data_IF_233432392634
#
_entry.id   IF_233432392634
#
_cell.length_a   1.000
_cell.length_b   1.000
_cell.length_c   1.000
_cell.angle_alpha   90.00
_cell.angle_beta   90.00
_cell.angle_gamma   90.00
#
_symmetry.space_group_name_H-M   'P 1'
#
loop_
_entity.id
_entity.type
_entity.pdbx_description
1 polymer ?
#
# COMPACT_ATOMS: atom_id res chain seq x y z
N UNK A 1 -25.75 8.03 36.97
CA UNK A 1 -25.18 6.88 35.48
C UNK A 1 -24.99 7.83 34.72
N UNK A 2 -23.91 8.41 34.49
CA UNK A 2 -23.39 9.74 33.91
C UNK A 2 -22.68 9.07 32.73
N UNK A 3 -22.69 8.91 31.88
CA UNK A 3 -22.08 8.30 30.08
C UNK A 3 -20.81 9.58 29.81
N UNK A 4 -19.69 9.54 30.47
CA UNK A 4 -18.66 10.60 30.17
C UNK A 4 -18.54 9.30 28.67
N UNK A 5 -18.56 10.20 27.64
CA UNK A 5 -18.01 10.00 26.47
C UNK A 5 -16.62 10.56 26.45
N UNK A 6 -15.51 10.32 26.63
CA UNK A 6 -14.27 10.34 26.53
C UNK A 6 -14.10 11.07 25.39
N UNK A 7 -14.67 11.80 24.62
CA UNK A 7 -14.51 12.59 22.91
C UNK A 7 -12.44 12.67 23.33
N UNK A 8 -11.93 11.41 23.14
CA UNK A 8 -10.73 11.37 22.92
C UNK A 8 -10.36 12.83 21.86
N UNK A 9 -9.25 13.92 22.26
CA UNK A 9 -8.77 14.79 21.54
C UNK A 9 -7.84 14.11 20.58
N UNK A 10 -8.33 13.73 19.19
CA UNK A 10 -7.61 13.60 18.44
C UNK A 10 -6.95 14.86 18.02
N UNK A 11 -5.24 14.60 18.63
CA UNK A 11 -4.79 14.99 17.61
C UNK A 11 -4.28 15.30 16.53
N UNK A 12 -4.91 16.23 15.78
CA UNK A 12 -4.44 16.06 14.10
C UNK A 12 -2.99 16.11 13.52
N UNK A 13 -2.70 15.02 13.23
CA UNK A 13 -1.16 14.79 12.66
C UNK A 13 -1.39 15.46 11.56
N UNK A 14 -0.79 16.55 11.42
CA UNK A 14 -1.04 17.39 10.08
C UNK A 14 0.07 16.66 8.60
N UNK A 15 1.34 15.84 9.53
CA UNK A 15 1.75 15.14 8.83
C UNK A 15 1.41 14.26 7.63
N UNK A 16 0.21 13.23 8.42
CA UNK A 16 -0.68 12.34 7.91
C UNK A 16 -1.93 12.91 7.30
N UNK A 17 -2.16 13.50 7.36
CA UNK A 17 -3.31 14.54 6.42
C UNK A 17 -2.38 15.08 5.24
N UNK A 18 -1.43 15.32 5.00
CA UNK A 18 -0.66 16.26 3.89
C UNK A 18 -0.51 14.64 2.84
N UNK A 19 -0.07 13.54 4.07
CA UNK A 19 0.35 12.31 2.89
C UNK A 19 -0.99 11.69 2.83
N UNK A 20 -2.05 11.65 2.93
CA UNK A 20 -3.51 11.57 2.79
C UNK A 20 -4.00 11.97 1.44
N UNK A 21 -3.77 13.30 1.62
CA UNK A 21 -4.49 14.26 0.71
C UNK A 21 -3.58 14.16 -0.51
N UNK A 22 -2.31 14.00 -0.48
CA UNK A 22 -0.78 13.54 -1.58
C UNK A 22 -1.54 12.02 -2.63
N UNK A 23 -1.86 11.50 -1.15
CA UNK A 23 -2.35 10.07 -2.03
C UNK A 23 -2.96 9.87 -2.34
N UNK A 24 -4.24 10.33 -2.15
CA UNK A 24 -5.49 10.57 -2.87
C UNK A 24 -5.14 10.98 -4.22
N UNK A 25 -4.94 11.78 -4.22
CA UNK A 25 -4.45 13.07 -5.33
C UNK A 25 -4.07 12.53 -6.57
N UNK A 26 -2.88 11.71 -6.06
CA UNK A 26 -1.45 11.46 -7.03
C UNK A 26 -2.09 10.25 -7.52
N UNK A 27 -2.86 9.04 -6.52
CA UNK A 27 -3.38 7.84 -7.11
C UNK A 27 -4.33 8.08 -8.01
N UNK A 28 -5.32 9.07 -7.75
CA UNK A 28 -6.48 9.08 -8.70
C UNK A 28 -5.89 9.97 -10.26
N UNK A 29 -4.93 10.79 -10.76
CA UNK A 29 -4.23 11.04 -11.58
C UNK A 29 -3.23 10.05 -12.19
N UNK A 30 -3.10 8.94 -12.07
CA UNK A 30 -2.30 8.34 -12.27
C UNK A 30 -3.12 7.10 -13.30
N UNK A 31 -4.05 6.74 -13.88
CA UNK A 31 -4.25 7.13 -15.06
C UNK A 31 -4.33 7.94 -16.58
N UNK A 32 -4.86 8.92 -15.90
CA UNK A 32 -3.75 10.81 -16.77
C UNK A 32 -3.13 11.11 -16.69
N UNK A 33 -2.16 10.43 -15.80
CA UNK A 33 -0.82 10.79 -16.04
C UNK A 33 -0.05 9.77 -16.82
N UNK A 34 -0.49 8.83 -17.01
CA UNK A 34 -0.10 7.85 -17.77
C UNK A 34 -0.11 7.90 -19.07
N UNK A 35 -1.42 8.51 -19.23
CA UNK A 35 -1.61 8.69 -21.06
C UNK A 35 -1.04 9.98 -21.62
N UNK A 36 -0.38 11.44 -20.42
CA UNK A 36 -0.25 12.17 -20.77
C UNK A 36 1.49 12.15 -20.62
N UNK A 37 2.06 11.19 -20.24
CA UNK A 37 3.70 10.77 -20.50
C UNK A 37 3.75 9.73 -21.41
N UNK A 38 2.92 8.94 -21.66
CA UNK A 38 3.23 8.08 -22.26
C UNK A 38 3.45 6.86 -22.20
N UNK A 39 4.05 6.86 -20.89
CA UNK A 39 4.35 5.61 -19.86
C UNK A 39 3.23 5.31 -18.91
N UNK A 40 3.15 3.50 -18.91
CA UNK A 40 2.26 3.61 -17.70
C UNK A 40 2.76 3.21 -16.14
N UNK A 41 2.18 3.98 -15.39
CA UNK A 41 2.51 4.69 -14.17
C UNK A 41 1.75 3.55 -13.52
N UNK A 42 0.95 3.03 -13.84
CA UNK A 42 0.39 1.61 -12.82
C UNK A 42 1.63 0.53 -12.74
N UNK A 43 2.44 0.58 -13.90
CA UNK A 43 3.31 -0.68 -13.43
C UNK A 43 4.29 -0.08 -12.25
N UNK A 44 4.69 0.70 -11.63
CA UNK A 44 5.29 1.41 -10.26
C UNK A 44 4.72 0.84 -9.48
N UNK A 45 3.80 0.02 -9.37
CA UNK A 45 2.53 0.00 -8.06
C UNK A 45 2.62 1.28 -7.20
N UNK A 46 1.67 2.66 -8.01
CA UNK A 46 1.32 4.09 -7.61
C UNK A 46 1.13 3.73 -5.68
N UNK A 47 -0.01 2.79 -5.80
CA UNK A 47 -0.80 2.52 -4.24
C UNK A 47 0.13 2.34 -3.37
N UNK A 48 1.04 1.27 -3.60
CA UNK A 48 2.12 0.60 -2.89
C UNK A 48 2.98 1.59 -2.30
N UNK A 49 3.21 2.63 -3.26
CA UNK A 49 4.02 4.07 -2.84
C UNK A 49 3.81 4.47 -1.68
N UNK A 50 2.33 5.19 -1.78
CA UNK A 50 1.74 5.75 -1.09
C UNK A 50 1.47 4.94 0.20
N UNK A 51 1.15 3.68 0.22
CA UNK A 51 0.94 2.91 1.65
C UNK A 51 2.42 2.83 2.26
N UNK A 52 3.51 2.67 1.55
CA UNK A 52 4.78 2.53 2.07
C UNK A 52 5.07 3.75 2.77
N UNK A 53 4.95 5.09 2.48
CA UNK A 53 4.91 6.05 2.69
C UNK A 53 4.20 6.89 3.91
N UNK A 54 3.02 6.15 4.14
CA UNK A 54 2.27 5.81 5.12
C UNK A 54 2.96 5.44 6.58
N UNK A 55 3.48 4.41 6.35
CA UNK A 55 3.89 3.47 6.88
C UNK A 55 4.89 4.05 7.75
N UNK A 56 5.72 4.60 6.74
CA UNK A 56 7.13 4.97 6.45
C UNK A 56 6.69 6.43 7.85
N UNK A 57 5.99 7.48 7.94
CA UNK A 57 6.01 9.07 7.90
C UNK A 57 4.96 9.42 8.64
N UNK A 58 3.72 8.12 8.94
CA UNK A 58 2.08 8.46 9.73
C UNK A 58 2.05 7.72 11.04
N UNK A 59 0.89 6.97 10.97
CA UNK A 59 0.94 5.95 12.28
C UNK A 59 0.09 4.54 11.81
N UNK A 60 0.88 3.12 11.71
CA UNK A 60 -0.41 2.09 11.34
C UNK A 60 -1.51 2.14 11.08
N UNK A 61 -2.76 2.81 11.55
CA UNK A 61 -3.48 3.07 11.47
C UNK A 61 -4.06 4.01 10.16
N UNK A 62 -3.52 4.63 9.80
CA UNK A 62 -3.83 5.65 8.87
C UNK A 62 -2.92 4.79 7.37
N UNK A 63 -1.83 3.84 7.60
CA UNK A 63 -1.45 3.44 6.25
C UNK A 63 -2.85 1.92 6.05
N UNK A 64 -3.33 1.83 7.04
CA UNK A 64 -4.57 0.70 6.87
C UNK A 64 -5.52 1.57 6.08
N UNK A 65 -5.64 2.71 6.48
CA UNK A 65 -6.96 3.41 6.18
C UNK A 65 -6.22 3.84 4.31
N UNK A 66 -5.07 4.18 4.02
CA UNK A 66 -4.83 4.47 2.60
C UNK A 66 -5.02 2.78 2.17
N UNK A 67 -4.28 1.76 2.46
CA UNK A 67 -4.62 0.43 1.66
C UNK A 67 -6.23 0.42 1.59
N UNK A 68 -6.98 0.71 1.98
CA UNK A 68 -7.95 0.30 1.71
C UNK A 68 -9.12 1.23 1.16
N UNK A 69 -8.63 2.81 1.29
CA UNK A 69 -9.23 4.18 0.38
C UNK A 69 -8.61 3.70 -0.83
N UNK A 70 -7.76 3.87 -0.81
CA UNK A 70 -6.92 4.36 -2.66
C UNK A 70 -7.01 3.40 -3.63
N UNK A 71 -7.82 2.04 -3.76
CA UNK A 71 -8.38 1.48 -4.32
C UNK A 71 -9.49 1.24 -4.73
N UNK A 72 -10.12 2.00 -3.80
CA UNK A 72 -11.71 1.70 -3.68
C UNK A 72 -12.00 3.37 -3.69
N UNK A 73 -11.15 4.26 -4.09
CA UNK A 73 -11.54 5.86 -4.72
C UNK A 73 -11.30 5.60 -5.79
N UNK A 74 -10.30 5.03 -6.08
CA UNK A 74 -9.51 4.96 -7.84
C UNK A 74 -10.63 4.84 -8.65
N UNK A 75 -10.98 2.93 -8.05
CA UNK A 75 -12.10 2.76 -9.38
C UNK A 75 -13.34 3.81 -8.84
N UNK A 76 -13.69 4.25 -7.92
CA UNK A 76 -15.51 4.69 -7.74
C UNK A 76 -15.14 5.85 -8.36
N UNK A 77 -14.10 7.38 -8.85
CA UNK A 77 -13.90 8.28 -9.40
C UNK A 77 -13.63 7.61 -10.86
N UNK A 78 -12.91 6.67 -11.29
CA UNK A 78 -12.05 6.61 -12.81
C UNK A 78 -12.39 5.19 -13.48
N UNK A 79 -13.60 4.47 -12.49
CA UNK A 79 -14.06 3.37 -13.25
C UNK A 79 -12.86 2.13 -13.59
N UNK A 80 -11.54 2.38 -12.93
CA UNK A 80 -10.39 2.09 -12.96
C UNK A 80 -9.61 2.20 -12.07
N UNK A 81 -8.90 0.59 -11.34
CA UNK A 81 -9.28 -0.67 -12.02
C UNK A 81 -10.83 -1.36 -11.88
N UNK A 82 -10.84 -2.33 -12.48
CA UNK A 82 -12.39 -2.47 -12.49
C UNK A 82 -12.58 -3.50 -10.94
N UNK A 83 -14.11 -3.45 -10.39
CA UNK A 83 -14.40 -3.65 -9.13
C UNK A 83 -13.44 -4.62 -8.22
N UNK A 84 -13.38 -5.72 -9.19
CA UNK A 84 -13.02 -6.96 -8.55
C UNK A 84 -11.72 -6.81 -8.65
N UNK A 85 -10.87 -5.96 -9.49
CA UNK A 85 -9.28 -6.03 -9.33
C UNK A 85 -9.23 -5.11 -8.11
N UNK A 86 -10.21 -3.72 -7.51
CA UNK A 86 -9.99 -2.86 -6.83
C UNK A 86 -10.23 -3.67 -5.21
N UNK A 87 -11.26 -5.00 -5.11
CA UNK A 87 -11.27 -5.56 -4.19
C UNK A 87 -9.98 -6.33 -3.83
N UNK A 88 -9.19 -6.92 -4.84
CA UNK A 88 -8.16 -7.49 -4.97
C UNK A 88 -6.98 -7.06 -4.37
N UNK A 89 -6.67 -5.35 -4.97
CA UNK A 89 -5.40 -4.66 -4.37
C UNK A 89 -5.78 -4.49 -3.25
N UNK A 90 -7.12 -4.44 -2.54
CA UNK A 90 -7.23 -3.50 -1.37
C UNK A 90 -6.66 -4.79 -0.33
N UNK A 91 -7.05 -6.05 -1.03
CA UNK A 91 -6.75 -7.52 0.21
C UNK A 91 -5.48 -7.54 0.59
N UNK A 92 -4.49 -7.44 -0.99
CA UNK A 92 -3.43 -7.51 -1.20
C UNK A 92 -2.15 -6.43 -0.25
N UNK A 93 -2.82 -4.86 -0.33
CA UNK A 93 -1.96 -3.71 0.07
C UNK A 93 -2.53 -4.16 2.07
N UNK A 94 -3.62 -4.40 2.21
CA UNK A 94 -3.69 -4.32 4.08
C UNK A 94 -3.01 -5.50 4.52
N UNK A 95 -3.25 -7.28 3.52
CA UNK A 95 -2.24 -7.84 3.90
C UNK A 95 -0.72 -7.53 4.17
N UNK A 96 -0.26 -6.87 3.02
CA UNK A 96 1.24 -5.89 3.20
C UNK A 96 1.45 -5.40 4.66
N UNK A 97 0.56 -3.91 4.64
CA UNK A 97 0.48 -3.59 5.96
C UNK A 97 0.47 -4.47 7.04
N UNK A 98 -0.28 -5.86 7.44
CA UNK A 98 -0.59 -6.56 8.18
C UNK A 98 0.95 -7.82 8.09
N UNK A 99 1.45 -8.08 7.40
CA UNK A 99 2.32 -8.54 7.47
C UNK A 99 4.02 -7.67 7.97
N UNK A 100 3.88 -6.56 7.48
CA UNK A 100 5.13 -5.96 7.69
C UNK A 100 4.63 -5.52 9.02
N UNK A 101 3.90 -5.34 10.19
CA UNK A 101 4.34 -5.07 11.23
C UNK A 101 4.29 -6.56 11.93
N UNK A 102 3.80 -7.11 11.07
CA UNK A 102 3.58 -8.82 12.46
C UNK A 102 5.17 -9.25 11.77
N UNK A 103 5.63 -9.52 10.91
CA UNK A 103 7.08 -9.72 10.56
C UNK A 103 8.16 -8.76 11.39
N UNK A 104 7.44 -7.43 11.45
CA UNK A 104 8.69 -6.93 11.80
C UNK A 104 9.31 -7.01 13.46
N UNK A 105 8.13 -7.43 14.01
CA UNK A 105 8.14 -8.13 15.72
C UNK A 105 8.93 -9.16 15.23
N UNK A 106 9.13 -10.03 14.54
CA UNK A 106 9.51 -11.44 14.59
C UNK A 106 11.05 -10.95 14.21
N UNK A 107 11.25 -10.15 13.09
CA UNK A 107 12.89 -10.00 12.18
C UNK A 107 13.36 -9.00 12.93
N UNK A 108 14.34 -9.15 13.35
CA UNK A 108 15.31 -7.59 13.92
C UNK A 108 15.97 -6.77 12.64
N UNK A 109 15.24 -6.70 11.35
CA UNK A 109 15.81 -6.29 10.21
C UNK A 109 14.80 -5.68 9.45
N UNK A 110 14.03 -4.65 9.65
CA UNK A 110 13.22 -3.68 9.16
C UNK A 110 12.88 -4.03 7.24
N UNK A 111 14.43 -4.17 6.35
CA UNK A 111 14.47 -4.62 5.29
C UNK A 111 13.83 -5.95 4.56
N UNK A 112 13.92 -7.12 5.47
CA UNK A 112 13.37 -8.12 5.25
C UNK A 112 12.70 -7.92 5.73
N UNK A 113 11.92 -7.62 7.09
CA UNK A 113 10.17 -7.29 7.24
C UNK A 113 9.82 -6.80 6.07
N UNK A 114 9.87 -5.56 5.30
CA UNK A 114 9.20 -5.19 4.35
C UNK A 114 9.44 -6.20 3.00
N UNK A 115 10.13 -6.14 2.31
CA UNK A 115 10.60 -7.53 1.67
C UNK A 115 9.88 -8.71 1.57
N UNK A 116 10.13 -9.46 2.73
CA UNK A 116 9.00 -10.75 2.83
C UNK A 116 7.80 -10.15 3.07
N UNK A 117 7.48 -9.17 3.58
CA UNK A 117 5.85 -8.66 3.52
C UNK A 117 5.11 -8.44 1.73
N UNK A 118 6.09 -7.95 1.40
CA UNK A 118 5.24 -7.74 -0.55
C UNK A 118 5.84 -9.08 -1.05
N UNK A 119 6.31 -10.19 -0.78
CA UNK A 119 6.49 -11.31 -1.48
C UNK A 119 5.22 -12.08 -1.24
N UNK A 120 5.58 -12.35 0.10
CA UNK A 120 3.77 -13.08 0.28
C UNK A 120 2.35 -12.31 0.80
N UNK A 121 2.45 -10.78 -0.10
CA UNK A 121 1.32 -10.60 -0.01
C UNK A 121 1.16 -10.63 -1.56
N UNK A 122 1.90 -10.87 -2.57
CA UNK A 122 1.78 -10.78 -3.74
C UNK A 122 1.53 -11.96 -4.13
N UNK A 123 2.18 -12.88 -3.58
CA UNK A 123 2.19 -14.65 -3.57
C UNK A 123 0.39 -14.78 -3.59
N UNK A 124 -0.36 -14.38 -2.53
CA UNK A 124 -1.83 -14.22 -1.98
C UNK A 124 -2.27 -13.91 -2.94
N UNK A 125 -2.43 -12.27 -3.52
CA UNK A 125 -2.64 -11.67 -4.81
C UNK A 125 -2.95 -12.67 -5.84
N UNK A 126 -2.13 -12.77 -6.36
CA UNK A 126 -1.50 -14.21 -7.66
C UNK A 126 -2.41 -14.87 -6.99
N UNK A 127 -2.59 -16.27 -5.95
CA UNK A 127 -3.10 -16.81 -5.79
C UNK A 127 -4.93 -16.61 -5.79
N UNK A 128 -5.18 -15.68 -5.25
CA UNK A 128 -6.65 -15.03 -5.45
C UNK A 128 -7.15 -14.82 -6.32
N UNK A 129 -5.96 -14.34 -7.16
CA UNK A 129 -6.52 -13.64 -8.87
C UNK A 129 -6.59 -15.25 -9.55
N UNK A 130 -6.07 -15.62 -9.53
CA UNK A 130 -6.03 -17.10 -10.07
C UNK A 130 -6.92 -17.86 -10.14
N UNK A 131 -8.07 -18.01 -8.50
CA UNK A 131 -8.99 -18.14 -8.45
C UNK A 131 -9.97 -17.30 -8.87
N UNK A 132 -9.59 -16.12 -9.26
CA UNK A 132 -10.95 -15.23 -9.45
C UNK A 132 -11.07 -15.20 -11.38
N UNK A 133 -10.11 -15.89 -11.88
CA UNK A 133 -9.74 -16.40 -13.42
C UNK A 133 -10.66 -17.74 -13.51
N UNK A 134 -10.51 -18.63 -12.84
CA UNK A 134 -10.94 -19.96 -13.15
C UNK A 134 -12.83 -19.67 -13.06
N UNK A 135 -13.33 -18.93 -12.01
CA UNK A 135 -14.01 -18.62 -11.89
C UNK A 135 -15.23 -17.98 -12.85
N UNK A 136 -14.42 -17.77 -14.10
CA UNK A 136 -15.04 -16.67 -14.67
C UNK A 136 -15.40 -15.22 -14.31
N UNK A 137 -14.61 -14.33 -12.96
CA UNK A 137 -15.26 -13.74 -12.09
C UNK A 137 -14.46 -12.79 -13.18
N UNK A 138 -13.51 -12.72 -13.67
CA UNK A 138 -11.96 -11.90 -14.35
C UNK A 138 -11.78 -11.89 -15.75
N UNK A 139 -11.68 -11.17 -16.67
CA UNK A 139 -10.98 -11.70 -18.15
C UNK A 139 -9.69 -10.98 -17.51
N UNK A 140 -8.89 -11.34 -17.30
CA UNK A 140 -7.65 -10.65 -17.65
C UNK A 140 -6.69 -12.09 -17.24
N UNK A 141 -5.01 -11.62 -17.86
CA UNK A 141 -3.79 -12.37 -17.84
C UNK A 141 -3.36 -12.75 -16.32
N UNK A 142 -3.16 -13.62 -15.98
CA UNK A 142 -2.37 -13.56 -14.68
C UNK A 142 -1.60 -12.92 -14.24
N UNK A 143 -0.56 -12.54 -14.92
CA UNK A 143 0.59 -11.73 -14.89
C UNK A 143 0.32 -10.52 -15.40
N UNK A 144 -0.33 -9.31 -14.81
CA UNK A 144 -0.29 -7.89 -15.46
C UNK A 144 0.95 -6.92 -16.02
N UNK A 145 1.88 -7.22 -14.95
CA UNK A 145 2.97 -6.46 -14.46
C UNK A 145 4.19 -7.40 -15.02
N UNK A 146 5.21 -6.72 -15.34
CA UNK A 146 6.70 -7.82 -15.33
C UNK A 146 6.86 -8.09 -14.55
N UNK A 147 7.56 -8.96 -14.54
CA UNK A 147 7.99 -9.30 -12.95
C UNK A 147 9.23 -8.91 -12.51
N UNK A 148 9.97 -8.17 -13.29
CA UNK A 148 11.54 -7.24 -13.46
C UNK A 148 10.88 -6.22 -13.00
N UNK A 149 10.12 -5.71 -12.89
CA UNK A 149 9.42 -4.45 -12.61
C UNK A 149 8.73 -4.75 -10.96
N UNK A 150 8.32 -5.32 -10.74
CA UNK A 150 7.56 -6.17 -9.19
C UNK A 150 8.81 -6.02 -8.11
N UNK A 151 10.01 -7.09 -8.77
CA UNK A 151 11.13 -7.34 -8.32
C UNK A 151 11.66 -6.00 -7.66
N UNK A 152 12.34 -4.94 -8.88
CA UNK A 152 13.07 -4.05 -8.93
C UNK A 152 12.21 -2.80 -7.73
N UNK A 153 10.82 -2.44 -8.05
CA UNK A 153 9.65 -2.25 -6.67
C UNK A 153 9.95 -2.75 -5.18
N UNK A 154 9.80 -3.77 -5.29
CA UNK A 154 9.64 -4.65 -3.62
C UNK A 154 11.24 -4.01 -3.28
N UNK A 155 12.58 -3.86 -3.91
CA UNK A 155 13.58 -3.78 -3.50
C UNK A 155 13.92 -2.28 -3.20
N UNK A 156 13.26 -1.61 -3.73
CA UNK A 156 13.33 -0.04 -3.81
C UNK A 156 12.31 0.34 -2.17
N UNK A 157 11.69 -0.23 -2.17
CA UNK A 157 10.22 -0.44 -0.85
C UNK A 157 10.98 -0.73 -0.26
N UNK A 158 11.66 -1.80 0.32
CA UNK A 158 12.22 -2.59 1.16
C UNK A 158 13.56 -1.12 1.27
N UNK A 159 14.38 -1.27 0.57
CA UNK A 159 15.41 -0.26 0.94
C UNK A 159 15.11 1.18 1.64
N UNK A 160 13.70 1.63 0.98
CA UNK A 160 13.22 2.82 1.58
C UNK A 160 13.41 3.00 3.36
N UNK A 161 12.16 1.81 3.62
CA UNK A 161 11.53 1.28 4.43
C UNK A 161 13.39 1.11 5.64
N UNK A 162 13.68 0.54 5.34
CA UNK A 162 15.30 0.38 6.17
C UNK A 162 16.02 2.11 6.75
N UNK A 163 16.29 2.43 5.41
CA UNK A 163 16.70 3.86 5.88
C UNK A 163 16.07 4.60 6.61
N UNK A 164 14.90 4.72 6.23
CA UNK A 164 13.75 5.85 7.36
C UNK A 164 14.00 5.36 8.72
N UNK A 165 13.52 3.67 9.13
CA UNK A 165 13.40 3.23 9.99
C UNK A 165 14.75 3.64 11.44
N UNK A 166 15.80 2.79 10.51
CA UNK A 166 17.43 3.12 10.76
C UNK A 166 17.61 4.60 11.36
N UNK A 167 16.90 5.50 10.80
CA UNK A 167 17.20 6.66 11.29
C UNK A 167 16.28 7.08 12.89
N UNK A 168 15.22 6.34 13.00
CA UNK A 168 14.33 6.74 14.04
C UNK A 168 15.23 5.69 15.19
N UNK A 169 15.51 4.87 14.89
CA UNK A 169 16.54 3.94 16.27
C UNK A 169 17.64 4.99 16.83
N UNK A 170 18.52 5.14 15.59
CA UNK A 170 19.43 6.36 16.17
C UNK A 170 19.27 7.43 16.99
N UNK A 171 18.12 8.13 16.31
CA UNK A 171 17.50 9.43 17.33
C UNK A 171 17.33 9.08 18.78
N UNK A 172 16.58 7.57 18.91
CA UNK A 172 15.90 7.39 20.35
C UNK A 172 17.69 6.63 20.96
N UNK A 173 18.48 6.66 21.00
CA UNK A 173 19.60 6.11 21.59
C UNK A 173 20.89 7.39 22.09
N UNK A 174 20.46 8.72 21.88
CA UNK A 174 20.99 9.18 21.81
C UNK A 174 20.09 10.43 22.66
#
# INVERSE_FOLDING_TARGET
>A
MANAISLSKSQINIRSIIIDVLGLTFVYFVPTLSHLVGLPIYLIEPMRIMVVLAMAHTNRTNAYILALTLPVFSYAISMHPVFAKSLLITAELLLNVWLFYYLLKKFNNQFAAMLSSIIMSKIAYYFMKFVLINSLIIESELFSTPIMLQIVMSLIFSAYIYLIFRRREIQRSN
#
